data_IF_191998753756
#
_entry.id   IF_191998753756
#
_cell.length_a   1.000
_cell.length_b   1.000
_cell.length_c   1.000
_cell.angle_alpha   90.00
_cell.angle_beta   90.00
_cell.angle_gamma   90.00
#
_symmetry.space_group_name_H-M   'P 1'
#
loop_
_entity.id
_entity.type
_entity.pdbx_description
1 polymer ?
#
# COMPACT_ATOMS: atom_id res chain seq x y z
N UNK A 1 -35.59 -26.95 -10.33
CA UNK A 1 -34.68 -25.56 -9.29
C UNK A 1 -33.66 -26.06 -8.47
N UNK A 2 -32.41 -26.54 -9.02
CA UNK A 2 -31.65 -27.48 -8.21
C UNK A 2 -30.96 -25.72 -7.40
N UNK A 3 -30.70 -25.80 -6.23
CA UNK A 3 -29.91 -25.53 -5.35
C UNK A 3 -28.45 -25.66 -5.72
N UNK A 4 -27.73 -24.32 -6.01
CA UNK A 4 -26.35 -24.03 -6.69
C UNK A 4 -25.59 -24.34 -4.86
N UNK A 5 -24.32 -24.92 -4.98
CA UNK A 5 -23.85 -25.20 -3.43
C UNK A 5 -22.87 -23.94 -3.40
N UNK A 6 -22.60 -23.79 -2.15
CA UNK A 6 -21.64 -22.69 -1.76
C UNK A 6 -20.19 -23.91 -1.95
N UNK A 7 -19.25 -23.48 -2.13
CA UNK A 7 -17.97 -23.85 -2.11
C UNK A 7 -17.32 -24.02 -0.98
N UNK A 8 -17.45 -25.08 0.17
CA UNK A 8 -17.00 -25.75 1.46
C UNK A 8 -15.61 -25.98 1.17
N UNK A 9 -14.51 -25.53 1.17
CA UNK A 9 -13.30 -25.73 1.37
C UNK A 9 -12.15 -24.72 2.18
N UNK A 10 -12.75 -24.58 3.10
CA UNK A 10 -11.93 -23.66 3.81
C UNK A 10 -11.04 -25.08 5.14
N UNK A 11 -9.95 -25.46 5.01
CA UNK A 11 -9.85 -26.33 6.22
C UNK A 11 -10.47 -25.38 7.71
N UNK A 12 -10.91 -26.67 8.39
CA UNK A 12 -11.77 -26.79 9.62
C UNK A 12 -10.57 -26.71 10.52
N UNK A 13 -10.56 -25.56 11.25
CA UNK A 13 -9.72 -25.33 12.14
C UNK A 13 -8.02 -24.52 11.52
N UNK A 14 -8.59 -23.66 10.93
CA UNK A 14 -7.64 -22.71 10.49
C UNK A 14 -7.71 -21.58 11.50
N UNK A 15 -6.20 -21.47 12.75
CA UNK A 15 -6.13 -20.41 13.67
C UNK A 15 -6.50 -19.12 12.96
N UNK A 16 -7.48 -18.29 13.87
CA UNK A 16 -8.01 -17.17 13.70
C UNK A 16 -7.23 -16.37 14.76
N UNK A 17 -5.92 -15.59 13.80
CA UNK A 17 -5.21 -14.40 14.34
C UNK A 17 -6.00 -13.53 15.05
N UNK A 18 -5.86 -12.71 16.56
CA UNK A 18 -6.00 -11.76 17.06
C UNK A 18 -6.04 -10.69 16.72
N UNK A 19 -6.84 -10.12 15.72
CA UNK A 19 -6.58 -9.07 14.64
C UNK A 19 -6.14 -8.01 15.28
N UNK A 20 -6.85 -7.67 16.87
CA UNK A 20 -6.05 -6.76 17.71
C UNK A 20 -4.92 -6.32 18.06
N UNK A 21 -4.54 -7.71 18.34
CA UNK A 21 -3.10 -7.85 19.21
C UNK A 21 -2.02 -8.08 18.21
N UNK A 22 -2.88 -8.80 16.75
CA UNK A 22 -1.65 -8.68 15.51
C UNK A 22 -1.68 -7.67 14.78
N UNK A 23 -2.25 -6.59 15.32
CA UNK A 23 -2.52 -5.43 14.70
C UNK A 23 -1.46 -4.48 15.43
N UNK A 24 -1.25 -4.83 16.88
CA UNK A 24 -0.12 -3.79 17.73
C UNK A 24 0.76 -4.24 17.47
N UNK A 25 1.32 -5.63 17.38
CA UNK A 25 2.45 -6.18 17.04
C UNK A 25 3.05 -5.69 15.72
N UNK A 26 2.45 -5.52 14.38
CA UNK A 26 2.70 -5.34 13.41
C UNK A 26 2.84 -3.92 13.17
N UNK A 27 2.26 -2.82 13.92
CA UNK A 27 2.48 -1.64 14.04
C UNK A 27 3.82 -1.41 14.34
N UNK A 28 4.31 -1.95 15.73
CA UNK A 28 5.24 -2.40 16.37
C UNK A 28 6.78 -2.42 15.36
N UNK A 29 6.34 -3.63 15.04
CA UNK A 29 7.75 -3.94 14.18
C UNK A 29 8.06 -2.82 12.83
N UNK A 30 6.85 -2.47 12.17
CA UNK A 30 7.13 -1.52 11.33
C UNK A 30 7.76 0.01 11.72
N UNK A 31 7.34 0.29 13.34
CA UNK A 31 7.85 1.34 13.63
C UNK A 31 9.61 1.58 14.05
N UNK A 32 9.91 0.01 13.94
CA UNK A 32 11.69 -0.44 14.05
C UNK A 32 11.82 -0.62 12.78
N UNK A 33 11.69 -0.31 11.68
CA UNK A 33 12.49 -0.34 10.46
C UNK A 33 11.66 -1.58 9.55
N UNK A 34 11.95 -0.87 8.13
CA UNK A 34 11.62 -2.19 7.54
C UNK A 34 12.79 -2.46 6.32
N UNK A 35 13.36 -3.84 7.27
CA UNK A 35 14.40 -4.48 6.13
C UNK A 35 14.14 -5.16 4.86
N UNK A 36 14.09 -4.11 3.72
CA UNK A 36 13.68 -4.89 2.22
C UNK A 36 14.79 -5.90 1.54
N UNK A 37 16.13 -6.11 2.31
CA UNK A 37 17.14 -6.92 1.80
C UNK A 37 16.91 -8.01 3.12
N UNK A 38 17.18 -9.50 2.50
CA UNK A 38 17.57 -10.46 3.75
C UNK A 38 18.92 -9.94 4.53
N UNK A 39 18.79 -10.30 5.43
CA UNK A 39 20.02 -9.70 6.03
C UNK A 39 20.49 -10.89 7.49
N UNK A 40 21.48 -11.33 7.50
CA UNK A 40 21.76 -11.68 8.78
C UNK A 40 22.26 -11.33 10.00
N UNK A 41 21.45 -11.58 11.04
CA UNK A 41 21.88 -11.32 12.24
C UNK A 41 22.20 -12.40 13.34
N UNK A 42 22.98 -11.96 14.40
CA UNK A 42 22.68 -12.57 15.44
C UNK A 42 21.58 -13.61 16.12
N UNK A 43 20.19 -13.38 15.72
CA UNK A 43 19.15 -13.88 15.98
C UNK A 43 18.74 -15.04 14.70
N UNK A 44 19.15 -14.53 13.01
CA UNK A 44 18.96 -15.41 12.79
C UNK A 44 18.77 -14.53 10.97
N UNK A 45 18.36 -15.35 9.92
CA UNK A 45 18.23 -14.77 8.83
C UNK A 45 16.74 -13.83 9.15
N UNK A 46 16.59 -12.43 8.70
CA UNK A 46 15.43 -11.78 8.65
C UNK A 46 15.52 -11.09 7.87
N UNK A 47 14.06 -10.79 7.57
CA UNK A 47 13.56 -10.31 5.93
C UNK A 47 12.43 -8.80 6.41
N UNK A 48 11.57 -8.26 5.63
CA UNK A 48 11.01 -7.35 5.61
C UNK A 48 11.04 -6.72 7.69
N UNK A 49 9.71 -6.49 8.50
CA UNK A 49 9.76 -5.79 9.78
C UNK A 49 10.09 -6.83 10.61
N UNK A 50 11.67 -6.91 10.14
CA UNK A 50 11.88 -7.91 11.27
C UNK A 50 11.75 -9.36 11.69
N UNK A 51 11.34 -10.16 10.46
CA UNK A 51 10.57 -11.55 10.14
C UNK A 51 11.65 -12.60 10.09
N UNK A 52 12.09 -13.28 11.29
CA UNK A 52 12.94 -14.31 11.54
C UNK A 52 12.34 -15.78 10.40
N UNK A 53 12.97 -15.52 8.76
CA UNK A 53 13.09 -16.40 7.93
C UNK A 53 13.85 -17.70 8.35
N UNK A 54 14.81 -17.99 9.06
CA UNK A 54 15.35 -19.35 9.70
C UNK A 54 15.73 -18.59 10.97
N UNK A 55 15.70 -18.97 12.13
CA UNK A 55 15.91 -18.53 13.34
C UNK A 55 17.63 -19.32 13.84
N UNK A 56 18.05 -18.75 14.58
CA UNK A 56 19.49 -19.16 14.93
C UNK A 56 19.05 -19.50 16.22
N UNK A 57 19.22 -21.37 16.61
CA UNK A 57 19.44 -21.28 17.85
C UNK A 57 21.00 -21.93 18.31
N UNK A 58 20.48 -21.63 19.79
CA UNK A 58 21.86 -21.27 20.50
C UNK A 58 23.61 -22.27 20.60
N UNK A 59 22.50 -23.61 19.88
CA UNK A 59 23.71 -24.31 19.38
C UNK A 59 24.44 -24.27 17.71
N UNK A 60 24.87 -23.07 17.61
CA UNK A 60 25.13 -22.54 16.18
C UNK A 60 24.32 -22.31 14.96
N UNK A 61 25.10 -21.76 14.00
CA UNK A 61 24.44 -22.51 12.73
C UNK A 61 24.60 -23.82 12.12
N UNK A 62 24.21 -24.54 12.96
CA UNK A 62 24.66 -25.65 12.45
C UNK A 62 23.31 -26.16 11.20
N UNK A 63 23.81 -26.73 10.13
CA UNK A 63 23.19 -27.10 9.16
C UNK A 63 22.21 -27.95 9.41
N UNK A 64 22.00 -28.49 10.60
CA UNK A 64 20.63 -28.93 10.95
C UNK A 64 19.72 -28.27 11.08
N UNK A 65 19.82 -26.61 11.72
CA UNK A 65 18.67 -26.10 12.28
C UNK A 65 17.90 -25.68 11.00
N UNK A 66 19.29 -25.19 10.16
CA UNK A 66 17.91 -24.33 8.86
C UNK A 66 17.28 -25.53 8.33
N UNK A 67 17.90 -27.22 7.81
CA UNK A 67 17.54 -28.08 7.46
C UNK A 67 16.55 -28.66 7.77
N UNK A 68 15.83 -28.57 9.40
CA UNK A 68 14.43 -28.13 10.22
C UNK A 68 13.62 -26.93 9.63
N UNK A 69 14.24 -26.09 9.38
CA UNK A 69 13.41 -25.05 8.95
C UNK A 69 13.24 -24.53 7.23
N UNK A 70 13.96 -25.42 6.57
CA UNK A 70 14.03 -24.95 5.40
C UNK A 70 12.48 -24.89 4.42
N UNK A 71 11.60 -25.77 5.00
CA UNK A 71 10.20 -25.59 4.17
C UNK A 71 9.56 -24.53 4.79
N UNK A 72 9.43 -24.13 5.93
CA UNK A 72 9.50 -23.14 6.45
C UNK A 72 9.69 -21.64 6.22
N UNK A 73 11.86 -21.87 5.68
CA UNK A 73 11.88 -20.86 5.06
C UNK A 73 11.36 -20.90 3.23
N UNK A 74 11.19 -21.60 2.86
CA UNK A 74 10.55 -21.50 1.77
C UNK A 74 8.86 -21.50 1.29
N UNK A 75 8.37 -21.37 2.58
CA UNK A 75 7.24 -20.54 2.62
C UNK A 75 6.60 -19.81 2.59
N UNK A 76 7.74 -19.32 3.84
CA UNK A 76 7.86 -17.84 3.71
C UNK A 76 8.16 -16.84 2.82
N UNK A 77 9.55 -16.80 1.98
CA UNK A 77 9.42 -17.00 0.77
C UNK A 77 8.58 -16.22 -0.57
N UNK A 78 7.60 -17.86 -0.55
CA UNK A 78 7.00 -18.33 -1.26
C UNK A 78 5.55 -17.05 -1.42
N UNK A 79 5.56 -16.62 -0.01
CA UNK A 79 4.60 -15.42 0.54
C UNK A 79 5.51 -14.19 -0.07
N UNK A 80 6.13 -13.86 0.31
CA UNK A 80 7.24 -12.71 0.18
C UNK A 80 6.80 -12.22 -0.86
N UNK A 81 7.88 -13.07 -1.99
CA UNK A 81 7.55 -12.98 -3.37
C UNK A 81 6.16 -13.53 -4.41
N UNK A 82 5.59 -13.45 -4.03
CA UNK A 82 4.14 -14.02 -4.40
C UNK A 82 4.36 -15.16 -5.53
N UNK A 83 5.64 -16.05 -5.37
CA UNK A 83 5.73 -17.09 -6.37
C UNK A 83 6.19 -18.26 -5.31
N UNK A 84 6.24 -19.58 -6.27
CA UNK A 84 6.81 -20.83 -5.53
C UNK A 84 8.02 -21.28 -5.60
N UNK A 85 9.17 -21.23 -5.00
CA UNK A 85 10.40 -21.98 -4.76
C UNK A 85 10.10 -23.27 -4.95
N UNK A 86 10.68 -23.47 -5.88
CA UNK A 86 10.91 -25.07 -6.60
C UNK A 86 12.11 -25.67 -7.02
N UNK A 87 12.51 -26.74 -7.23
CA UNK A 87 13.12 -27.53 -8.21
C UNK A 87 15.01 -26.90 -7.66
N UNK A 88 15.32 -26.03 -8.72
CA UNK A 88 16.77 -25.95 -8.87
C UNK A 88 16.95 -24.44 -7.88
N UNK A 89 16.17 -23.51 -8.12
CA UNK A 89 15.96 -22.38 -7.41
C UNK A 89 15.61 -22.59 -6.09
N UNK A 90 14.76 -23.46 -5.38
CA UNK A 90 14.60 -23.85 -4.09
C UNK A 90 15.87 -24.12 -3.56
N UNK A 91 16.79 -25.53 -4.17
CA UNK A 91 17.85 -26.25 -3.89
C UNK A 91 18.99 -24.83 -3.83
N UNK A 92 19.23 -23.96 -5.10
CA UNK A 92 19.95 -22.91 -4.54
C UNK A 92 19.83 -21.47 -3.79
N UNK A 93 18.46 -21.20 -3.45
CA UNK A 93 18.50 -20.46 -1.84
C UNK A 93 18.93 -21.31 -0.84
N UNK A 94 18.66 -22.47 -0.42
CA UNK A 94 19.19 -23.28 0.73
C UNK A 94 20.01 -23.20 0.40
N UNK A 95 21.03 -23.95 -0.31
CA UNK A 95 22.25 -24.12 -0.23
C UNK A 95 23.23 -22.45 0.15
N UNK A 96 22.81 -21.64 -0.76
CA UNK A 96 23.26 -20.32 -0.42
C UNK A 96 23.17 -19.55 1.12
N UNK A 97 22.02 -19.72 1.58
CA UNK A 97 21.74 -19.59 3.07
C UNK A 97 22.04 -20.34 3.99
N UNK A 98 21.90 -22.20 4.05
CA UNK A 98 23.23 -22.48 4.40
C UNK A 98 24.90 -22.10 4.99
N UNK A 99 25.10 -22.11 3.10
CA UNK A 99 26.81 -21.41 3.36
C UNK A 99 27.01 -19.65 4.01
N UNK A 100 26.07 -18.90 4.07
CA UNK A 100 25.70 -17.54 4.52
C UNK A 100 25.70 -18.04 6.17
N UNK A 101 25.30 -18.73 6.68
CA UNK A 101 25.20 -19.38 8.23
C UNK A 101 26.20 -19.87 8.76
N UNK A 102 26.78 -20.77 8.00
CA UNK A 102 28.28 -21.13 8.33
C UNK A 102 29.70 -20.07 8.48
N UNK A 103 29.30 -18.90 7.04
CA UNK A 103 30.44 -18.25 7.38
C UNK A 103 29.76 -17.10 8.08
N UNK A 104 28.77 -16.93 8.84
CA UNK A 104 28.90 -15.94 10.34
C UNK A 104 29.19 -16.85 11.61
N UNK A 105 28.84 -18.19 11.19
CA UNK A 105 29.11 -18.83 12.34
C UNK A 105 30.78 -18.93 12.80
N UNK A 106 31.73 -19.03 11.58
CA UNK A 106 32.88 -18.81 11.37
C UNK A 106 33.61 -17.33 11.86
N UNK A 107 32.55 -16.12 12.36
CA UNK A 107 32.95 -14.72 11.80
C UNK A 107 33.13 -13.92 10.96
N UNK A 108 32.85 -14.56 9.71
CA UNK A 108 33.21 -14.13 8.34
C UNK A 108 31.96 -13.23 7.55
N UNK A 109 31.63 -12.26 8.37
CA UNK A 109 30.03 -11.54 8.11
C UNK A 109 30.12 -10.96 6.97
N UNK A 110 30.94 -10.44 5.50
CA UNK A 110 31.17 -10.12 4.54
C UNK A 110 31.51 -11.45 3.71
N UNK A 111 31.91 -12.49 4.02
CA UNK A 111 31.75 -13.97 3.02
C UNK A 111 30.12 -14.19 3.73
N UNK A 112 29.35 -14.36 4.21
CA UNK A 112 27.82 -14.42 4.50
C UNK A 112 27.08 -13.63 3.66
N UNK A 113 27.43 -12.68 3.76
CA UNK A 113 26.57 -11.28 2.72
C UNK A 113 26.95 -11.72 1.25
N UNK A 114 27.77 -12.41 0.70
CA UNK A 114 28.27 -12.76 -0.10
C UNK A 114 27.83 -13.87 -0.71
N UNK A 115 27.43 -14.93 -0.04
CA UNK A 115 26.56 -16.03 0.05
C UNK A 115 24.80 -15.58 -0.12
N UNK A 116 24.88 -14.58 0.66
CA UNK A 116 23.16 -14.37 0.78
C UNK A 116 22.90 -13.61 -0.65
N UNK A 117 23.89 -12.92 -1.32
CA UNK A 117 23.67 -12.28 -2.42
C UNK A 117 23.35 -12.90 -3.80
N UNK A 118 24.56 -14.23 -3.73
CA UNK A 118 24.33 -15.38 -4.54
C UNK A 118 23.07 -16.46 -4.52
N UNK A 119 22.51 -16.48 -3.46
CA UNK A 119 20.90 -16.79 -3.02
C UNK A 119 20.09 -16.43 -4.22
N UNK A 120 19.97 -14.86 -4.75
CA UNK A 120 19.54 -14.24 -5.36
C UNK A 120 18.13 -14.01 -4.64
N UNK A 121 17.93 -13.65 -3.92
CA UNK A 121 16.45 -13.13 -3.09
C UNK A 121 16.09 -12.03 -3.78
N UNK A 122 16.91 -11.29 -4.16
CA UNK A 122 16.76 -9.95 -4.24
C UNK A 122 15.93 -9.02 -3.10
N UNK A 123 15.69 -7.48 -3.15
CA UNK A 123 14.73 -7.03 -2.41
C UNK A 123 13.24 -7.49 -2.29
N UNK A 124 12.55 -6.98 -1.41
CA UNK A 124 11.46 -7.86 -1.28
C UNK A 124 10.86 -6.66 -1.83
N UNK A 125 9.34 -6.78 -2.85
CA UNK A 125 8.94 -6.03 -3.90
C UNK A 125 8.00 -5.25 -3.30
N UNK A 126 7.38 -4.70 -2.32
CA UNK A 126 6.77 -3.67 -1.30
C UNK A 126 6.71 -3.99 0.21
N UNK A 127 6.31 -2.97 0.81
CA UNK A 127 5.42 -3.36 2.18
C UNK A 127 4.49 -3.96 2.60
N UNK A 128 3.93 -4.30 1.11
CA UNK A 128 2.76 -5.57 1.63
C UNK A 128 3.56 -6.80 1.85
N UNK A 129 4.60 -6.83 0.88
CA UNK A 129 5.46 -8.39 1.13
C UNK A 129 5.48 -8.53 2.66
N UNK A 130 6.13 -7.45 3.83
CA UNK A 130 6.94 -7.53 4.37
C UNK A 130 5.74 -7.63 5.61
N UNK A 131 4.37 -7.00 5.25
CA UNK A 131 3.10 -7.26 6.09
C UNK A 131 3.00 -9.08 5.85
N UNK A 132 2.87 -9.03 4.89
CA UNK A 132 3.09 -10.76 4.59
C UNK A 132 3.30 -11.76 4.97
N UNK A 133 5.00 -11.49 5.12
CA UNK A 133 5.77 -12.41 5.97
C UNK A 133 5.52 -11.86 7.37
N UNK A 134 5.04 -11.29 7.88
CA UNK A 134 4.66 -11.18 9.21
C UNK A 134 3.51 -11.73 9.69
N UNK A 135 2.43 -11.73 8.51
CA UNK A 135 1.59 -12.45 9.11
C UNK A 135 1.99 -14.04 9.07
N UNK A 136 2.32 -14.65 7.81
CA UNK A 136 3.01 -15.76 7.37
C UNK A 136 3.45 -16.29 8.55
N UNK A 137 4.59 -15.69 9.19
CA UNK A 137 5.01 -16.21 10.72
C UNK A 137 4.26 -16.13 11.79
N UNK A 138 3.67 -15.20 12.06
CA UNK A 138 2.23 -15.45 12.41
C UNK A 138 1.47 -16.66 13.25
N UNK A 139 1.48 -16.81 11.84
CA UNK A 139 0.32 -18.10 11.31
C UNK A 139 1.17 -19.29 11.67
N UNK A 140 2.53 -19.41 10.99
CA UNK A 140 3.34 -20.82 11.29
C UNK A 140 3.74 -20.99 12.70
N UNK A 141 3.72 -19.66 13.54
CA UNK A 141 4.02 -19.77 15.61
C UNK A 141 2.78 -20.21 16.15
N UNK A 142 1.47 -20.14 15.07
CA UNK A 142 0.18 -20.36 15.42
C UNK A 142 0.14 -21.89 14.70
N UNK A 143 0.78 -22.87 14.12
CA UNK A 143 0.87 -23.85 14.00
C UNK A 143 -0.07 -24.49 13.04
N UNK A 144 0.07 -23.57 11.97
CA UNK A 144 -0.25 -23.58 10.57
C UNK A 144 0.81 -24.45 9.89
N UNK A 145 0.76 -25.96 8.64
CA UNK A 145 1.86 -25.99 8.21
C UNK A 145 2.49 -24.94 7.23
N UNK A 146 3.42 -25.65 6.72
CA UNK A 146 4.31 -24.85 6.06
C UNK A 146 3.56 -25.04 4.10
N UNK A 147 3.22 -26.14 3.85
CA UNK A 147 2.60 -26.84 2.61
C UNK A 147 1.18 -26.03 2.53
N UNK A 148 0.36 -25.53 4.34
CA UNK A 148 -0.61 -24.86 3.77
C UNK A 148 -0.14 -23.45 3.37
N UNK A 149 0.67 -23.09 4.16
CA UNK A 149 1.42 -21.57 3.69
C UNK A 149 1.38 -21.30 2.25
N UNK A 150 2.19 -22.34 1.76
CA UNK A 150 2.76 -22.61 -0.05
C UNK A 150 1.50 -22.49 -0.82
N UNK A 151 0.26 -23.00 -0.44
CA UNK A 151 -0.62 -23.15 -1.35
C UNK A 151 -1.98 -21.46 -1.11
N UNK A 152 -1.25 -20.57 0.02
CA UNK A 152 -1.87 -19.84 0.24
C UNK A 152 -1.22 -18.94 -0.90
N UNK A 153 0.57 -19.04 -1.32
CA UNK A 153 1.10 -18.15 -1.65
C UNK A 153 0.61 -18.33 -3.36
N UNK A 154 0.32 -19.38 -3.91
CA UNK A 154 -0.25 -19.64 -5.54
C UNK A 154 -1.94 -19.69 -5.55
N UNK A 155 -2.67 -19.09 -4.48
CA UNK A 155 -4.08 -19.24 -4.29
C UNK A 155 -4.33 -17.43 -5.62
N UNK A 156 -5.13 -17.19 -6.19
CA UNK A 156 -5.49 -16.00 -6.63
C UNK A 156 -6.24 -15.42 -5.92
N UNK A 157 -6.84 -15.56 -4.64
CA UNK A 157 -7.56 -15.10 -4.05
C UNK A 157 -6.71 -14.09 -2.96
N UNK A 158 -6.73 -12.90 -2.92
CA UNK A 158 -6.13 -12.14 -2.65
C UNK A 158 -7.14 -11.56 -0.96
N UNK A 159 -7.96 -11.86 -0.53
CA UNK A 159 -8.47 -11.95 0.49
C UNK A 159 -8.19 -12.08 1.59
N UNK A 160 -7.22 -13.40 1.59
CA UNK A 160 -6.79 -13.60 2.63
C UNK A 160 -6.00 -13.38 3.71
N UNK A 161 -5.17 -12.31 2.87
CA UNK A 161 -4.47 -11.19 4.07
C UNK A 161 -4.93 -9.73 4.09
N UNK A 162 -5.85 -9.86 3.29
CA UNK A 162 -6.55 -8.34 3.59
C UNK A 162 -7.37 -8.71 4.27
N UNK A 163 -8.53 -10.11 4.77
CA UNK A 163 -8.83 -10.22 6.02
C UNK A 163 -8.39 -10.02 7.69
N UNK A 164 -7.39 -10.24 7.09
CA UNK A 164 -6.18 -10.68 8.16
C UNK A 164 -5.59 -9.08 8.52
N UNK A 165 -5.61 -7.90 7.38
CA UNK A 165 -5.39 -7.40 7.68
C UNK A 165 -5.26 -5.93 9.18
N UNK A 166 -4.37 -5.80 9.81
CA UNK A 166 -4.49 -5.29 11.09
C UNK A 166 -4.89 -3.89 11.24
N UNK A 167 -4.72 -2.94 9.96
CA UNK A 167 -5.23 -1.66 9.11
C UNK A 167 -6.64 -1.94 9.43
N UNK A 168 -7.29 -3.14 8.70
CA UNK A 168 -8.68 -3.05 8.96
C UNK A 168 -9.25 -2.84 9.85
N UNK A 169 -10.46 -1.53 10.32
CA UNK A 169 -10.98 -1.53 11.10
C UNK A 169 -12.53 -2.44 11.22
N UNK A 170 -12.54 -4.02 12.24
CA UNK A 170 -13.82 -4.19 12.20
C UNK A 170 -14.88 -3.17 12.25
N UNK A 171 -15.89 -3.65 11.83
CA UNK A 171 -17.23 -2.87 12.03
C UNK A 171 -17.62 -3.75 13.28
N UNK A 172 -17.18 -3.86 14.07
CA UNK A 172 -18.12 -4.19 15.63
C UNK A 172 -19.36 -4.44 15.88
N UNK A 173 -19.59 -5.40 16.45
CA UNK A 173 -21.16 -5.46 16.81
C UNK A 173 -21.49 -5.24 18.15
N UNK A 174 -22.02 -3.78 18.21
CA UNK A 174 -22.72 -3.28 19.96
C UNK A 174 -21.50 -3.12 21.24
N UNK A 175 -22.35 -1.97 22.29
CA UNK A 175 -21.87 -2.05 23.31
C UNK A 175 -20.80 -0.98 23.33
N UNK A 176 -20.99 -0.05 23.95
CA UNK A 176 -21.62 0.54 24.97
C UNK A 176 -21.11 2.06 25.55
N UNK A 177 -22.41 2.43 26.12
CA UNK A 177 -21.94 4.16 26.47
C UNK A 177 -21.33 4.88 27.65
N UNK A 178 -20.63 5.70 27.63
CA UNK A 178 -19.75 6.58 28.97
C UNK A 178 -20.28 8.35 28.72
N UNK A 179 -21.16 8.10 29.37
CA UNK A 179 -21.73 9.88 30.31
C UNK A 179 -22.17 11.12 29.36
N UNK A 180 -23.42 11.30 29.24
CA UNK A 180 -23.91 12.58 29.14
C UNK A 180 -23.04 13.87 30.40
N UNK A 181 -23.52 15.04 30.57
CA UNK A 181 -24.96 15.82 30.88
C UNK A 181 -25.30 16.80 29.51
N UNK A 182 -26.24 17.17 29.14
CA UNK A 182 -26.93 17.97 29.76
C UNK A 182 -28.81 17.38 29.09
N UNK A 183 -29.87 17.63 29.91
CA UNK A 183 -31.48 18.00 29.98
C UNK A 183 -32.01 17.95 28.84
N UNK A 184 -33.32 16.76 29.28
CA UNK A 184 -34.57 17.12 29.00
C UNK A 184 -34.91 16.52 27.63
N UNK A 185 -36.25 15.61 28.22
CA UNK A 185 -37.00 15.75 28.68
C UNK A 185 -38.55 14.90 27.94
N UNK A 186 -39.30 13.41 27.93
CA UNK A 186 -40.35 13.56 27.19
C UNK A 186 -40.76 12.52 26.49
N UNK A 187 -40.96 11.07 26.66
CA UNK A 187 -41.57 10.43 26.67
C UNK A 187 -42.82 9.93 25.26
N UNK A 188 -42.43 9.18 24.33
CA UNK A 188 -43.85 8.21 23.81
C UNK A 188 -44.35 8.98 22.58
N UNK A 189 -44.04 8.32 21.54
CA UNK A 189 -45.27 7.62 21.18
C UNK A 189 -45.07 6.55 19.49
N UNK A 190 -45.47 5.04 19.72
CA UNK A 190 -45.29 4.87 18.55
C UNK A 190 -46.67 4.82 17.49
N UNK A 191 -46.24 5.26 16.55
CA UNK A 191 -47.11 5.62 15.04
C UNK A 191 -46.62 6.15 13.69
N UNK A 192 -46.32 5.17 12.82
CA UNK A 192 -46.44 5.44 11.68
C UNK A 192 -46.30 7.24 11.27
N UNK A 193 -45.30 7.11 10.14
CA UNK A 193 -45.11 8.28 9.13
C UNK A 193 -43.76 7.24 8.07
N UNK A 194 -44.52 6.72 7.39
CA UNK A 194 -43.85 6.34 6.05
C UNK A 194 -43.58 7.22 5.17
N UNK A 195 -42.21 7.94 4.74
CA UNK A 195 -41.75 8.50 3.90
C UNK A 195 -40.08 8.90 4.28
N UNK A 196 -39.71 8.20 2.80
CA UNK A 196 -38.52 8.43 1.77
C UNK A 196 -37.90 8.52 2.75
N UNK A 197 -36.51 7.72 2.50
CA UNK A 197 -35.93 7.67 1.37
C UNK A 197 -35.07 6.43 1.49
N UNK A 198 -35.09 5.82 0.23
CA UNK A 198 -34.18 4.94 -0.06
C UNK A 198 -32.37 5.34 -0.37
N UNK A 199 -31.77 5.30 0.84
CA UNK A 199 -30.23 5.56 0.78
C UNK A 199 -29.76 4.21 0.30
N UNK A 200 -29.63 4.26 -1.08
CA UNK A 200 -29.05 3.20 -2.16
C UNK A 200 -27.61 3.36 -1.44
N UNK A 201 -27.04 2.10 -1.23
CA UNK A 201 -25.64 2.47 -1.01
C UNK A 201 -24.95 2.89 -2.32
N UNK A 202 -24.25 4.26 -2.03
CA UNK A 202 -23.70 4.59 -2.97
C UNK A 202 -22.60 3.87 -3.39
N UNK A 203 -22.35 4.07 -4.62
CA UNK A 203 -21.69 2.90 -5.88
C UNK A 203 -20.17 2.74 -5.09
N UNK A 204 -19.03 2.08 -4.99
CA UNK A 204 -17.94 2.37 -4.59
C UNK A 204 -17.20 3.17 -5.47
N UNK A 205 -17.47 3.05 -6.82
CA UNK A 205 -16.62 4.80 -7.28
C UNK A 205 -16.85 5.57 -7.02
N UNK A 206 -18.13 6.15 -6.59
CA UNK A 206 -18.55 7.60 -6.21
C UNK A 206 -18.23 7.88 -5.14
N UNK A 207 -18.25 6.92 -4.15
CA UNK A 207 -17.85 7.11 -3.07
C UNK A 207 -16.04 7.44 -3.30
N UNK A 208 -15.32 6.70 -3.43
CA UNK A 208 -13.78 6.62 -4.00
C UNK A 208 -13.71 8.35 -4.43
N UNK A 209 -14.20 8.78 -5.36
CA UNK A 209 -14.37 9.97 -5.41
C UNK A 209 -14.55 10.99 -4.51
N UNK A 210 -15.72 10.78 -3.90
CA UNK A 210 -16.12 11.74 -2.68
C UNK A 210 -14.47 12.10 -1.50
N UNK A 211 -14.36 10.67 -1.17
CA UNK A 211 -13.58 10.34 -0.27
C UNK A 211 -12.13 10.96 -0.67
N UNK A 212 -11.58 11.24 -2.00
CA UNK A 212 -10.71 11.70 -2.58
C UNK A 212 -10.69 13.48 -2.57
N UNK A 213 -12.20 13.79 -2.72
CA UNK A 213 -12.01 15.34 -2.74
C UNK A 213 -12.45 16.10 -1.52
N UNK A 214 -13.06 14.94 -0.50
CA UNK A 214 -13.11 15.29 0.71
C UNK A 214 -11.30 15.36 1.60
N UNK A 215 -10.74 14.77 1.37
CA UNK A 215 -9.38 14.49 1.76
C UNK A 215 -8.69 15.96 1.15
N UNK A 216 -8.55 16.54 -0.15
CA UNK A 216 -7.54 17.19 -0.80
C UNK A 216 -8.42 18.37 -1.48
N UNK A 217 -9.49 18.59 -0.91
CA UNK A 217 -10.31 19.98 -0.96
C UNK A 217 -9.49 21.25 -0.41
N UNK A 218 -9.42 21.20 0.66
CA UNK A 218 -8.52 22.25 1.26
C UNK A 218 -7.02 22.36 1.05
N UNK A 219 -6.24 21.79 0.69
CA UNK A 219 -4.86 22.29 0.16
C UNK A 219 -5.47 22.70 -1.00
N UNK A 220 -6.06 22.30 -1.97
CA UNK A 220 -6.57 22.52 -3.76
C UNK A 220 -6.84 23.78 -3.75
N UNK A 221 -7.83 23.94 -2.93
CA UNK A 221 -8.36 25.34 -2.95
C UNK A 221 -7.33 26.43 -2.73
N UNK A 222 -6.25 26.44 -1.41
CA UNK A 222 -5.37 27.07 -1.19
C UNK A 222 -4.61 27.43 -2.62
N UNK A 223 -4.09 26.25 -3.11
CA UNK A 223 -3.10 26.06 -4.17
C UNK A 223 -3.86 26.83 -5.70
N UNK A 224 -5.40 26.67 -6.01
CA UNK A 224 -5.90 27.55 -7.16
C UNK A 224 -5.94 28.16 -6.54
N UNK A 225 -6.70 29.08 -5.69
CA UNK A 225 -6.16 30.22 -5.69
C UNK A 225 -4.72 31.04 -5.70
N UNK A 226 -3.44 31.10 -4.84
CA UNK A 226 -2.53 31.29 -5.31
C UNK A 226 -2.08 31.24 -7.12
N UNK A 227 -3.01 30.34 -7.73
CA UNK A 227 -2.63 30.00 -9.33
C UNK A 227 -3.95 31.29 -10.23
N UNK A 228 -4.86 30.99 -9.58
CA UNK A 228 -6.14 31.65 -9.90
C UNK A 228 -6.30 31.18 -11.23
N UNK A 229 -6.87 29.54 -10.49
CA UNK A 229 -6.97 28.43 -11.47
C UNK A 229 -8.33 27.85 -10.83
N UNK A 230 -9.24 27.31 -10.93
CA UNK A 230 -10.42 26.75 -10.37
C UNK A 230 -9.62 25.35 -10.20
N UNK A 231 -10.40 24.93 -9.08
CA UNK A 231 -9.90 23.52 -7.94
C UNK A 231 -10.67 22.20 -8.35
N UNK A 232 -11.31 22.22 -8.90
CA UNK A 232 -11.42 20.92 -9.93
C UNK A 232 -10.11 20.87 -11.16
N UNK A 233 -9.17 21.68 -11.68
CA UNK A 233 -8.24 21.52 -11.95
C UNK A 233 -7.03 20.59 -11.54
N UNK A 234 -6.89 21.41 -10.48
CA UNK A 234 -5.68 21.16 -9.45
C UNK A 234 -6.20 19.45 -9.25
N UNK A 235 -7.59 19.69 -8.81
CA UNK A 235 -8.02 18.13 -8.16
C UNK A 235 -7.58 17.20 -9.44
N UNK A 236 -8.25 17.70 -10.88
CA UNK A 236 -8.34 16.84 -11.68
C UNK A 236 -7.13 16.39 -12.32
N UNK A 237 -5.81 17.12 -12.28
CA UNK A 237 -4.32 16.33 -12.50
C UNK A 237 -4.27 15.41 -11.28
N UNK A 238 -4.37 16.24 -10.24
CA UNK A 238 -4.12 14.87 -8.87
C UNK A 238 -4.95 13.57 -8.53
N UNK A 239 -5.92 13.82 -9.65
CA UNK A 239 -6.58 12.30 -9.29
C UNK A 239 -5.90 11.61 -10.54
N UNK A 240 -6.02 12.07 -11.27
CA UNK A 240 -5.09 11.30 -12.42
C UNK A 240 -3.16 10.90 -12.17
N UNK A 241 -2.81 11.44 -11.82
CA UNK A 241 -1.55 11.34 -11.69
C UNK A 241 -1.64 10.53 -10.41
N UNK A 242 -2.03 10.67 -9.44
CA UNK A 242 -1.75 10.00 -8.31
C UNK A 242 -2.87 8.70 -8.14
N UNK A 243 -3.79 8.00 -9.50
CA UNK A 243 -4.43 6.93 -9.55
C UNK A 243 -5.81 6.98 -8.43
N UNK A 244 -6.13 8.53 -8.09
CA UNK A 244 -6.84 8.65 -6.82
C UNK A 244 -6.84 8.88 -5.92
N UNK A 245 -5.23 9.24 -4.83
CA UNK A 245 -4.62 9.52 -4.38
C UNK A 245 -4.17 8.35 -3.34
N UNK A 246 -3.14 7.19 -4.51
CA UNK A 246 -3.01 6.37 -4.10
C UNK A 246 -3.77 4.68 -4.33
N UNK A 247 -4.89 5.15 -4.84
CA UNK A 247 -6.07 3.56 -4.64
C UNK A 247 -5.44 2.85 -5.76
N UNK A 248 -5.11 3.14 -7.23
CA UNK A 248 -4.56 2.55 -7.82
C UNK A 248 -3.08 1.72 -8.14
N UNK A 249 -3.01 0.60 -8.32
CA UNK A 249 -2.15 -0.14 -8.03
C UNK A 249 -0.45 0.41 -8.66
N UNK A 250 -0.20 1.08 -9.54
CA UNK A 250 0.77 1.87 -9.85
C UNK A 250 1.12 3.03 -9.39
N UNK A 251 -0.30 3.43 -8.18
CA UNK A 251 -0.13 4.84 -7.63
C UNK A 251 1.34 5.11 -6.48
N UNK A 252 2.21 3.84 -6.73
CA UNK A 252 3.12 3.93 -5.85
C UNK A 252 3.59 5.10 -5.32
N UNK A 253 3.52 6.27 -6.60
CA UNK A 253 4.43 7.72 -5.51
C UNK A 253 3.77 8.47 -5.11
N UNK A 254 2.84 8.03 -5.00
CA UNK A 254 1.53 8.58 -3.89
C UNK A 254 1.55 8.35 -2.93
N UNK A 255 1.57 6.64 -2.81
CA UNK A 255 1.30 6.19 -1.58
C UNK A 255 2.74 5.95 -0.37
N UNK A 256 3.88 5.57 -0.97
CA UNK A 256 5.01 5.93 -0.90
C UNK A 256 5.75 6.97 -0.44
N UNK A 257 5.55 8.43 -1.50
CA UNK A 257 6.04 9.28 -1.37
C UNK A 257 5.18 10.61 -1.36
N UNK A 258 3.97 10.35 -0.84
CA UNK A 258 2.61 11.52 -0.98
C UNK A 258 3.12 12.33 -2.39
N UNK A 259 3.55 12.15 -3.29
CA UNK A 259 3.65 12.60 -4.44
C UNK A 259 2.34 12.14 -5.50
N UNK A 260 2.04 13.60 -5.47
CA UNK A 260 0.14 13.00 -5.65
C UNK A 260 0.32 13.71 -7.16
N UNK A 261 1.04 14.11 -7.98
CA UNK A 261 1.73 14.65 -8.95
C UNK A 261 2.68 13.78 -10.15
N UNK A 262 3.27 13.17 -9.25
CA UNK A 262 4.21 12.17 -10.27
C UNK A 262 5.39 13.06 -10.46
N UNK A 263 5.47 13.83 -9.56
CA UNK A 263 7.36 15.42 -10.12
C UNK A 263 8.37 13.92 -9.79
N UNK A 264 9.17 14.96 -10.41
CA UNK A 264 10.75 14.35 -10.60
C UNK A 264 11.47 14.53 -9.65
N UNK A 265 12.57 14.30 -9.21
CA UNK A 265 13.69 14.68 -8.19
C UNK A 265 13.34 15.79 -8.13
N UNK A 266 14.08 16.98 -6.99
CA UNK A 266 14.45 18.17 -6.52
C UNK A 266 14.11 19.19 -6.89
N UNK A 267 12.54 18.80 -6.10
CA UNK A 267 11.60 19.52 -6.64
C UNK A 267 11.21 20.40 -5.44
N UNK A 268 10.39 21.36 -5.07
CA UNK A 268 10.46 22.21 -3.49
C UNK A 268 9.50 21.35 -2.69
N UNK A 269 9.85 21.88 -1.61
CA UNK A 269 9.51 21.32 -0.59
C UNK A 269 9.45 19.23 -0.68
N UNK A 270 10.83 18.94 -1.41
CA UNK A 270 10.85 17.38 -1.66
C UNK A 270 11.59 16.88 -0.11
N UNK A 271 11.54 15.89 0.39
CA UNK A 271 11.96 15.27 1.53
C UNK A 271 12.12 14.06 1.57
N UNK A 272 12.82 13.70 0.18
CA UNK A 272 13.46 12.77 -0.15
C UNK A 272 12.89 12.21 -1.49
N UNK A 273 13.58 10.90 -2.30
CA UNK A 273 13.62 10.93 -3.78
C UNK A 273 13.13 8.67 -3.41
N UNK A 274 12.46 8.53 -4.64
CA UNK A 274 12.59 7.34 -5.36
C UNK A 274 12.64 6.90 -7.16
N UNK A 275 13.18 5.90 -7.11
CA UNK A 275 13.09 5.62 -7.92
C UNK A 275 11.64 5.16 -8.70
N UNK A 276 11.69 5.48 -10.49
CA UNK A 276 10.60 4.46 -10.84
C UNK A 276 10.62 2.89 -10.92
N UNK A 277 10.08 2.26 -11.25
CA UNK A 277 10.55 0.46 -11.76
C UNK A 277 11.27 0.34 -12.61
N UNK A 278 11.75 1.09 -13.54
CA UNK A 278 12.86 1.13 -14.18
C UNK A 278 14.17 1.09 -13.83
N UNK A 279 14.15 1.82 -12.73
CA UNK A 279 15.25 2.30 -11.47
C UNK A 279 15.96 3.75 -12.81
N UNK A 280 15.58 4.49 -13.68
CA UNK A 280 15.97 5.13 -14.44
C UNK A 280 15.71 6.54 -14.38
N UNK A 281 14.60 7.04 -13.60
CA UNK A 281 13.74 8.43 -13.38
C UNK A 281 13.44 8.71 -11.76
N UNK A 282 14.02 9.20 -11.16
CA UNK A 282 13.96 9.78 -9.78
C UNK A 282 13.10 10.72 -9.65
N UNK A 283 11.95 10.26 -8.56
CA UNK A 283 10.92 11.01 -8.27
C UNK A 283 11.19 11.37 -7.14
N UNK A 284 10.42 12.48 -6.48
CA UNK A 284 10.44 13.26 -5.46
C UNK A 284 9.63 12.91 -4.45
N UNK A 285 9.96 12.64 -2.83
CA UNK A 285 8.91 12.17 -1.98
C UNK A 285 8.67 13.39 -1.10
N UNK A 286 7.81 13.87 -0.31
CA UNK A 286 7.03 14.51 0.17
C UNK A 286 6.50 14.36 1.81
N UNK A 287 6.68 15.12 2.54
CA UNK A 287 6.59 14.57 3.88
C UNK A 287 5.25 14.79 4.28
N UNK A 288 4.32 15.28 3.36
CA UNK A 288 2.64 15.29 3.55
C UNK A 288 2.06 15.79 2.00
N UNK A 289 1.41 14.91 1.59
CA UNK A 289 0.26 15.80 0.73
C UNK A 289 0.04 16.53 0.40
N UNK A 290 0.16 17.84 1.41
CA UNK A 290 0.10 19.06 1.27
C UNK A 290 1.34 19.99 0.55
N UNK A 291 2.38 19.21 0.86
CA UNK A 291 3.59 19.32 0.66
C UNK A 291 3.37 19.51 -0.95
N UNK A 292 3.27 17.94 -1.58
CA UNK A 292 3.52 17.69 -3.00
C UNK A 292 2.57 18.92 -3.79
N UNK A 293 1.33 19.44 -3.12
CA UNK A 293 0.69 20.52 -3.60
C UNK A 293 1.15 21.67 -3.83
N UNK A 294 1.99 21.99 -2.61
CA UNK A 294 2.33 23.01 -3.05
C UNK A 294 3.81 22.99 -3.86
N UNK A 295 4.54 22.10 -3.76
CA UNK A 295 5.25 22.01 -4.76
C UNK A 295 5.04 22.41 -5.96
N UNK A 296 4.09 21.49 -6.77
CA UNK A 296 3.61 21.59 -8.27
C UNK A 296 3.08 23.11 -8.07
N UNK A 297 2.46 23.92 -7.50
CA UNK A 297 1.85 24.88 -7.28
C UNK A 297 3.14 25.91 -7.92
N UNK A 298 3.95 26.05 -6.58
CA UNK A 298 5.78 26.74 -7.25
C UNK A 298 6.50 26.09 -8.53
N UNK A 299 6.27 25.49 -8.92
CA UNK A 299 6.78 24.79 -10.21
C UNK A 299 5.98 25.29 -11.48
N UNK A 300 4.89 24.70 -11.39
CA UNK A 300 3.95 25.51 -12.64
C UNK A 300 3.39 26.45 -12.72
N UNK A 301 3.56 27.60 -11.59
CA UNK A 301 2.69 28.85 -11.71
C UNK A 301 3.25 29.39 -13.04
N UNK A 302 4.25 29.38 -13.57
CA UNK A 302 4.37 29.94 -15.03
C UNK A 302 3.40 29.65 -16.24
N UNK A 303 3.34 28.31 -15.95
CA UNK A 303 2.78 27.56 -16.96
C UNK A 303 0.99 27.75 -16.98
N UNK A 304 0.29 27.02 -16.02
CA UNK A 304 -1.29 26.99 -15.91
C UNK A 304 -1.49 28.06 -14.92
N UNK A 305 -0.90 29.28 -14.52
CA UNK A 305 -1.17 30.14 -13.80
C UNK A 305 -2.52 31.42 -14.70
N UNK A 306 -3.66 31.57 -14.07
CA UNK A 306 -4.63 31.86 -14.57
C UNK A 306 -5.55 30.80 -15.88
N UNK A 307 -4.96 29.92 -16.15
CA UNK A 307 -5.96 28.95 -17.08
C UNK A 307 -7.11 28.07 -16.57
N UNK A 308 -8.45 29.03 -16.78
CA UNK A 308 -9.33 28.43 -16.21
C UNK A 308 -9.59 27.49 -16.85
N UNK A 309 -10.24 27.14 -18.27
CA UNK A 309 -10.47 25.88 -19.31
C UNK A 309 -9.55 24.69 -18.62
N UNK A 310 -10.08 23.86 -18.48
CA UNK A 310 -9.26 22.52 -18.39
C UNK A 310 -8.77 21.89 -19.02
N UNK A 311 -9.37 22.04 -20.72
CA UNK A 311 -8.69 21.40 -21.48
C UNK A 311 -7.34 22.15 -21.94
N UNK A 312 -7.25 23.38 -21.78
CA UNK A 312 -6.13 24.14 -21.89
C UNK A 312 -5.30 23.84 -21.06
N UNK A 313 -5.26 24.08 -19.62
CA UNK A 313 -4.84 23.47 -18.70
C UNK A 313 -4.29 22.33 -18.71
N UNK A 314 -5.17 21.17 -18.76
CA UNK A 314 -4.27 19.80 -19.09
C UNK A 314 -3.15 20.25 -20.31
N UNK A 315 -3.83 20.44 -21.58
CA UNK A 315 -2.75 20.90 -22.79
C UNK A 315 -1.32 21.37 -22.29
N UNK A 316 -1.49 22.51 -21.41
CA UNK A 316 -0.11 23.36 -21.42
C UNK A 316 0.38 22.38 -20.23
N UNK A 317 -0.07 21.55 -19.43
CA UNK A 317 1.14 20.29 -18.32
C UNK A 317 1.36 19.49 -19.53
N UNK A 318 0.92 19.19 -20.68
CA UNK A 318 1.17 17.77 -21.46
C UNK A 318 2.40 18.37 -22.36
N UNK A 319 2.19 19.95 -22.46
CA UNK A 319 3.12 20.62 -23.64
C UNK A 319 4.11 20.51 -22.23
N UNK A 320 4.26 20.62 -21.69
CA UNK A 320 5.71 21.10 -20.76
C UNK A 320 6.96 20.17 -21.12
N UNK A 321 5.97 18.90 -21.52
CA UNK A 321 6.85 17.40 -21.47
C UNK A 321 7.34 16.45 -19.93
N UNK A 322 6.24 17.21 -19.31
CA UNK A 322 6.24 16.52 -17.91
C UNK A 322 4.90 15.97 -17.19
N UNK A 323 3.85 15.84 -18.00
CA UNK A 323 3.10 15.14 -17.39
C UNK A 323 2.12 14.46 -18.03
N UNK A 324 1.70 13.32 -18.48
CA UNK A 324 1.29 12.51 -19.46
C UNK A 324 1.70 12.20 -20.74
N UNK A 325 3.34 11.72 -20.28
CA UNK A 325 4.28 12.01 -21.41
C UNK A 325 4.74 10.08 -21.31
N UNK A 326 5.12 9.50 -22.74
CA UNK A 326 5.79 8.26 -22.31
C UNK A 326 6.97 8.48 -22.14
N UNK A 327 7.87 7.06 -21.81
CA UNK A 327 9.26 7.05 -21.56
C UNK A 327 9.87 7.65 -22.96
N UNK A 328 9.32 7.21 -24.13
CA UNK A 328 9.74 7.39 -25.06
C UNK A 328 9.34 9.32 -25.44
N UNK A 329 8.72 9.87 -24.96
CA UNK A 329 8.78 11.43 -25.04
C UNK A 329 7.56 11.54 -25.72
N UNK A 330 6.80 11.11 -26.22
CA UNK A 330 5.65 11.21 -26.59
C UNK A 330 4.25 11.25 -26.10
N UNK A 331 3.60 12.02 -26.07
CA UNK A 331 2.23 12.89 -25.31
C UNK A 331 1.64 11.83 -25.60
N UNK A 332 0.56 11.10 -24.47
CA UNK A 332 0.09 10.22 -24.11
C UNK A 332 -1.57 10.55 -24.87
N UNK A 333 -2.14 10.00 -25.38
CA UNK A 333 -3.02 10.60 -26.61
C UNK A 333 -4.53 11.11 -25.53
N UNK A 334 -4.87 10.31 -24.44
CA UNK A 334 -5.81 10.65 -23.99
C UNK A 334 -5.91 12.29 -22.71
N UNK A 335 -4.67 12.04 -22.59
CA UNK A 335 -4.21 12.62 -20.89
C UNK A 335 -5.36 13.57 -20.72
N UNK A 336 -5.23 14.77 -22.14
CA UNK A 336 -6.01 16.15 -21.94
C UNK A 336 -7.43 15.84 -22.03
N UNK A 337 -8.17 14.81 -22.27
CA UNK A 337 -9.37 14.41 -22.20
C UNK A 337 -9.75 13.80 -20.91
N UNK A 338 -8.70 13.23 -20.36
CA UNK A 338 -9.03 12.43 -19.37
C UNK A 338 -8.85 13.53 -17.95
N UNK A 339 -7.48 14.66 -17.71
CA UNK A 339 -7.90 15.34 -16.96
C UNK A 339 -9.08 16.40 -16.88
N UNK A 340 -9.69 17.11 -18.16
CA UNK A 340 -10.36 17.65 -18.19
C UNK A 340 -12.21 16.76 -17.94
N UNK A 341 -12.38 15.65 -18.23
CA UNK A 341 -13.40 14.84 -18.43
C UNK A 341 -13.55 14.58 -16.63
N UNK A 342 -12.05 14.79 -15.96
CA UNK A 342 -12.05 14.22 -14.44
C UNK A 342 -12.67 15.94 -13.76
N UNK A 343 -11.67 16.91 -14.23
CA UNK A 343 -12.20 17.93 -13.22
C UNK A 343 -13.52 18.32 -13.52
N UNK A 344 -14.27 17.91 -14.70
CA UNK A 344 -15.51 18.61 -15.11
C UNK A 344 -16.71 17.76 -13.98
N UNK A 345 -16.32 16.22 -14.07
CA UNK A 345 -16.53 15.59 -13.15
C UNK A 345 -16.54 15.74 -11.36
N UNK A 346 -15.68 16.45 -11.55
CA UNK A 346 -15.18 16.61 -9.87
C UNK A 346 -16.12 17.81 -9.21
N UNK A 347 -16.70 18.58 -9.81
CA UNK A 347 -17.61 19.76 -9.71
C UNK A 347 -18.75 19.83 -8.98
N UNK A 348 -19.46 18.24 -9.17
CA UNK A 348 -20.41 18.02 -8.17
C UNK A 348 -19.87 17.69 -6.91
N UNK A 349 -19.12 17.16 -6.61
CA UNK A 349 -18.60 16.74 -5.14
C UNK A 349 -17.90 17.62 -4.45
N UNK A 350 -17.45 18.73 -5.14
CA UNK A 350 -16.63 20.35 -5.07
C UNK A 350 -18.34 20.58 -3.71
N UNK A 351 -19.28 21.06 -4.81
CA UNK A 351 -20.07 21.95 -4.88
C UNK A 351 -21.58 21.23 -3.60
N UNK A 352 -20.88 19.59 -3.52
CA UNK A 352 -22.09 19.07 -2.37
C UNK A 352 -21.19 19.56 -0.76
N UNK A 353 -20.23 19.77 -0.75
CA UNK A 353 -19.07 19.96 0.07
C UNK A 353 -19.16 20.91 0.78
N UNK A 354 -19.62 22.27 -0.69
CA UNK A 354 -19.95 24.00 0.11
C UNK A 354 -21.50 24.00 0.08
N UNK A 355 -22.41 23.53 0.16
CA UNK A 355 -23.53 23.75 0.48
C UNK A 355 -24.21 23.00 1.79
N UNK A 356 -23.05 22.19 2.45
CA UNK A 356 -23.60 21.50 3.70
C UNK A 356 -22.81 22.65 5.12
#
# INVERSE_FOLDING_TARGET
MTASPVPENFPAGSPVLDTFACAAAWRDRQRRGLSLQPAITAEGLILGAGTLLAKHTAAAWAPSALEADAECLLALLAIAYRRPFEGVEASRVLVKVHAAGRALAAGEPVRAAIHLAHAGLGPLPDANAALCLFLAETLLDEGMAPDALMKLATSKDETIFVKSNPNHRPAGPGGGQFYSPTDGGGQADQSEKKRDSNMSAEDPVTQKKRQFVQRNIAIAREVAGKLNVPVENILGVAAIESGWGGKNEDARFTREGNNYFVQHAHSKYENGTMFNHAGNVEMSTFATPEDSFRSFAESEKNLIGGVRDPEKFAQRLQNSKRFGIYENGEPVPNYVGDVAGTAKKLRAFITEKMGG
#
